data_IF_963096466450
#
_entry.id   IF_963096466450
#
_cell.length_a   1.000
_cell.length_b   1.000
_cell.length_c   1.000
_cell.angle_alpha   90.00
_cell.angle_beta   90.00
_cell.angle_gamma   90.00
#
_symmetry.space_group_name_H-M   'P 1'
#
loop_
_entity.id
_entity.type
_entity.pdbx_description
1 polymer ?
#
# COMPACT_ATOMS: atom_id res chain seq x y z
N UNK A 1 -26.18 64.37 10.75
CA UNK A 1 -25.26 63.42 11.37
C UNK A 1 -25.20 62.26 10.24
N UNK A 2 -26.39 62.01 9.27
CA UNK A 2 -26.58 60.47 8.94
C UNK A 2 -25.45 60.66 7.45
N UNK A 3 -24.67 61.51 7.38
CA UNK A 3 -23.28 61.17 6.58
C UNK A 3 -22.10 60.68 6.94
N UNK A 4 -21.85 60.87 8.27
CA UNK A 4 -20.56 60.67 9.00
C UNK A 4 -21.19 58.76 9.37
N UNK A 5 -21.93 58.69 9.72
CA UNK A 5 -22.59 57.12 10.10
C UNK A 5 -21.78 56.20 8.43
N UNK A 6 -22.37 56.89 7.83
CA UNK A 6 -22.56 56.07 6.56
C UNK A 6 -21.25 55.76 5.59
N UNK A 7 -20.62 57.44 5.58
CA UNK A 7 -18.62 56.85 5.69
C UNK A 7 -18.14 55.95 6.25
N UNK A 8 -18.41 55.99 7.18
CA UNK A 8 -17.83 54.71 8.45
C UNK A 8 -18.13 53.28 8.21
N UNK A 9 -19.47 53.38 7.54
CA UNK A 9 -20.04 51.72 7.29
C UNK A 9 -19.04 51.47 6.09
N UNK A 10 -19.02 51.98 4.94
CA UNK A 10 -18.37 52.46 3.25
C UNK A 10 -16.65 52.13 4.07
N UNK A 11 -16.04 52.63 4.68
CA UNK A 11 -14.74 52.10 5.15
C UNK A 11 -14.62 50.62 5.65
N UNK A 12 -15.50 50.55 6.39
CA UNK A 12 -15.61 49.21 7.08
C UNK A 12 -15.72 48.00 5.99
N UNK A 13 -16.42 48.58 5.24
CA UNK A 13 -17.33 47.47 4.09
C UNK A 13 -16.05 47.69 3.39
N UNK A 14 -15.21 48.95 2.74
CA UNK A 14 -13.88 48.67 2.28
C UNK A 14 -12.80 47.60 2.83
N UNK A 15 -12.46 47.80 4.37
CA UNK A 15 -11.59 47.28 4.97
C UNK A 15 -11.95 45.71 4.79
N UNK A 16 -13.13 45.17 5.14
CA UNK A 16 -12.94 44.01 4.86
C UNK A 16 -13.45 43.19 3.66
N UNK A 17 -13.44 43.63 2.78
CA UNK A 17 -12.98 43.16 1.08
C UNK A 17 -11.40 43.39 0.71
N UNK A 18 -10.57 44.34 1.23
CA UNK A 18 -9.61 44.04 1.19
C UNK A 18 -8.75 42.95 2.20
N UNK A 19 -9.17 42.88 2.77
CA UNK A 19 -8.81 41.90 4.08
C UNK A 19 -8.69 40.43 3.61
N UNK A 20 -9.83 40.30 2.89
CA UNK A 20 -10.54 39.28 1.78
C UNK A 20 -9.88 38.64 0.98
N UNK A 21 -9.33 39.99 0.19
CA UNK A 21 -8.31 39.84 -1.23
C UNK A 21 -6.94 39.49 -0.48
N UNK A 22 -6.58 40.41 -0.01
CA UNK A 22 -5.30 39.51 0.95
C UNK A 22 -5.08 38.22 1.18
N UNK A 23 -6.42 37.80 2.01
CA UNK A 23 -6.43 36.34 2.31
C UNK A 23 -6.60 35.53 1.15
N UNK A 24 -7.16 35.86 0.32
CA UNK A 24 -7.52 35.25 -0.78
C UNK A 24 -5.65 35.03 -1.58
N UNK A 25 -5.01 36.30 -1.99
CA UNK A 25 -3.75 36.56 -2.66
C UNK A 25 -2.75 35.61 -2.01
N UNK A 26 -2.69 35.59 -0.59
CA UNK A 26 -1.49 34.46 0.49
C UNK A 26 -2.21 32.98 0.29
N UNK A 27 -3.62 32.47 0.35
CA UNK A 27 -3.75 31.62 -0.03
C UNK A 27 -3.21 30.76 -1.39
N UNK A 28 -3.12 32.06 -2.41
CA UNK A 28 -2.68 31.37 -3.72
C UNK A 28 -1.14 31.52 -4.15
N UNK A 29 -1.07 31.97 -3.14
CA UNK A 29 0.83 32.23 -2.85
C UNK A 29 1.46 30.46 -2.23
N UNK A 30 0.60 30.45 -0.99
CA UNK A 30 0.50 29.24 -0.66
C UNK A 30 0.58 27.50 -1.37
N UNK A 31 -0.42 28.13 -2.82
CA UNK A 31 -1.08 26.82 -3.54
C UNK A 31 0.49 27.17 -4.69
N UNK A 32 0.51 27.88 -4.57
CA UNK A 32 1.80 28.37 -5.72
C UNK A 32 3.36 27.29 -5.52
N UNK A 33 3.62 28.01 -4.29
CA UNK A 33 4.54 27.43 -3.92
C UNK A 33 5.00 25.87 -3.33
N UNK A 34 3.37 25.08 -2.91
CA UNK A 34 3.07 23.53 -3.24
C UNK A 34 2.77 23.18 -4.56
N UNK A 35 3.92 23.91 -5.79
CA UNK A 35 3.82 22.96 -6.83
C UNK A 35 4.14 21.60 -7.01
N UNK A 36 3.17 21.01 -7.45
CA UNK A 36 3.38 19.08 -7.19
C UNK A 36 4.62 18.72 -7.72
N UNK A 37 5.85 18.59 -7.29
CA UNK A 37 6.72 18.07 -7.63
C UNK A 37 6.77 16.91 -8.19
N UNK A 38 6.31 16.55 -9.80
CA UNK A 38 6.35 15.33 -10.68
C UNK A 38 7.37 14.70 -10.17
N UNK A 39 6.87 13.20 -9.67
CA UNK A 39 7.96 11.94 -9.57
C UNK A 39 9.18 11.96 -10.92
N UNK A 40 10.37 11.10 -10.42
CA UNK A 40 11.31 11.05 -11.70
C UNK A 40 11.23 9.65 -11.43
N UNK A 41 11.88 8.77 -12.78
CA UNK A 41 12.29 7.71 -12.75
C UNK A 41 13.24 7.19 -11.61
N UNK A 42 14.09 8.28 -11.32
CA UNK A 42 15.15 8.17 -10.68
C UNK A 42 14.59 7.87 -9.07
N UNK A 43 13.97 8.83 -8.90
CA UNK A 43 13.19 8.71 -7.54
C UNK A 43 12.62 7.56 -6.94
N UNK A 44 11.84 7.06 -8.38
CA UNK A 44 11.15 5.67 -8.12
C UNK A 44 12.32 4.44 -8.15
N UNK A 45 13.04 4.50 -8.55
CA UNK A 45 14.39 3.50 -8.56
C UNK A 45 14.90 3.14 -7.24
N UNK A 46 15.72 4.36 -6.80
CA UNK A 46 15.89 5.08 -5.19
C UNK A 46 14.50 3.85 -4.27
N UNK A 47 13.97 4.60 -4.38
CA UNK A 47 12.37 4.40 -3.25
C UNK A 47 12.06 2.79 -3.72
N UNK A 48 11.98 2.11 -4.91
CA UNK A 48 11.72 0.60 -4.55
C UNK A 48 13.08 0.06 -3.98
N UNK A 49 14.50 0.42 -4.48
CA UNK A 49 15.14 -0.12 -4.36
C UNK A 49 15.32 -0.48 -2.48
N UNK A 50 15.42 -2.26 -1.83
CA UNK A 50 15.51 -2.40 -0.45
C UNK A 50 14.27 -2.06 0.05
N UNK A 51 13.65 -2.24 -0.73
CA UNK A 51 11.54 -1.71 -0.46
C UNK A 51 10.76 -3.13 -0.27
N UNK A 52 11.32 -4.18 -0.42
CA UNK A 52 10.97 -5.45 -0.66
C UNK A 52 9.24 -5.69 -1.33
N UNK A 53 9.02 -4.72 -2.29
CA UNK A 53 8.06 -4.16 -3.17
C UNK A 53 6.92 -4.25 -2.31
N UNK A 54 7.13 -3.20 -1.28
CA UNK A 54 6.03 -2.68 -0.17
C UNK A 54 5.61 -1.72 -0.84
N UNK A 55 4.70 -0.99 -1.34
CA UNK A 55 3.93 -0.31 -2.05
C UNK A 55 3.62 0.89 -0.78
N UNK A 56 3.40 0.58 0.47
CA UNK A 56 3.24 1.37 1.36
C UNK A 56 4.33 2.24 1.84
N UNK A 57 5.85 1.54 1.81
CA UNK A 57 6.85 1.93 2.46
C UNK A 57 7.37 3.26 1.21
N UNK A 58 7.48 2.02 -0.22
CA UNK A 58 7.49 3.39 -1.22
C UNK A 58 7.00 4.65 -1.30
N UNK A 59 5.74 4.59 -0.59
CA UNK A 59 4.95 5.68 -0.68
C UNK A 59 4.82 6.90 -0.53
N UNK A 60 5.09 6.69 1.72
CA UNK A 60 5.51 6.81 2.69
C UNK A 60 7.01 7.58 2.36
N UNK A 61 7.78 6.91 1.60
CA UNK A 61 9.68 7.57 1.42
C UNK A 61 8.95 8.65 0.34
N UNK A 62 8.41 8.42 -1.02
CA UNK A 62 8.20 9.58 -1.69
C UNK A 62 7.24 10.59 -1.07
N UNK A 63 6.76 10.54 -0.01
CA UNK A 63 5.28 11.69 0.53
C UNK A 63 4.02 11.91 -0.28
N UNK A 64 4.09 10.61 -1.56
CA UNK A 64 3.02 10.05 -2.05
C UNK A 64 1.57 9.33 -1.42
N UNK A 65 0.55 9.08 -2.46
CA UNK A 65 -0.52 8.28 -2.18
C UNK A 65 -0.16 6.89 -2.93
N UNK A 66 -0.35 6.21 -2.21
CA UNK A 66 -0.05 4.23 -3.00
C UNK A 66 -0.35 4.75 -4.49
N UNK A 67 -2.05 4.89 -5.13
CA UNK A 67 -1.81 5.13 -6.42
C UNK A 67 -1.09 5.79 -7.27
N UNK A 68 -0.45 7.15 -6.35
CA UNK A 68 0.87 7.62 -7.18
C UNK A 68 1.60 6.75 -8.00
N UNK A 69 2.01 5.74 -6.84
CA UNK A 69 3.55 4.86 -7.07
C UNK A 69 3.10 3.93 -7.97
N UNK A 70 1.78 3.36 -8.22
CA UNK A 70 1.54 2.32 -8.84
C UNK A 70 1.32 3.09 -10.25
N UNK A 71 0.54 3.90 -10.76
CA UNK A 71 0.96 5.00 -12.22
C UNK A 71 2.08 5.59 -12.21
N UNK A 72 2.95 5.45 -11.38
CA UNK A 72 4.52 5.93 -11.74
C UNK A 72 5.26 4.59 -12.47
N UNK A 73 4.86 3.40 -11.57
CA UNK A 73 5.44 2.18 -11.86
C UNK A 73 5.06 1.60 -13.08
N UNK A 74 4.08 2.23 -13.51
CA UNK A 74 3.56 1.52 -14.85
C UNK A 74 4.29 2.69 -16.12
N UNK A 75 3.93 4.02 -15.72
CA UNK A 75 4.51 5.01 -16.26
C UNK A 75 6.26 4.68 -16.67
N UNK A 76 6.88 4.40 -16.21
CA UNK A 76 8.74 3.69 -16.15
C UNK A 76 8.93 2.86 -16.28
N UNK A 77 7.60 1.79 -16.33
CA UNK A 77 8.05 0.32 -16.83
C UNK A 77 9.04 -0.07 -15.49
N UNK A 78 8.70 -0.14 -14.34
CA UNK A 78 9.62 -0.50 -13.35
C UNK A 78 8.65 -1.73 -12.97
N UNK A 79 7.92 -2.50 -13.44
CA UNK A 79 6.96 -3.83 -12.49
C UNK A 79 8.32 -5.01 -12.64
N UNK A 80 9.35 -5.49 -13.11
CA UNK A 80 10.18 -5.97 -12.73
C UNK A 80 10.93 -6.00 -12.10
N UNK A 81 11.49 -4.68 -12.01
CA UNK A 81 11.90 -4.27 -10.64
C UNK A 81 11.67 -4.21 -9.48
N UNK A 82 9.79 -4.20 -9.11
CA UNK A 82 9.35 -4.14 -8.17
C UNK A 82 8.83 -5.91 -7.43
N UNK A 83 8.80 -6.55 -8.86
CA UNK A 83 8.86 -8.29 -8.76
C UNK A 83 9.86 -8.72 -8.24
N UNK A 84 11.25 -8.54 -8.47
CA UNK A 84 12.66 -9.12 -8.58
C UNK A 84 12.79 -8.87 -6.41
N UNK A 85 12.37 -7.42 -6.24
CA UNK A 85 12.51 -7.25 -4.57
C UNK A 85 11.84 -8.04 -4.19
N UNK A 86 10.29 -8.12 -4.46
CA UNK A 86 9.54 -9.10 -3.79
C UNK A 86 10.43 -10.78 -3.63
N UNK A 87 10.72 -10.86 -4.59
CA UNK A 87 11.45 -12.23 -4.75
C UNK A 87 12.50 -12.20 -4.04
N UNK A 88 13.36 -11.07 -3.89
CA UNK A 88 14.37 -10.75 -2.61
C UNK A 88 13.47 -11.02 -1.51
N UNK A 89 12.30 -10.78 -0.90
CA UNK A 89 11.58 -10.76 0.05
C UNK A 89 11.71 -12.21 0.38
N UNK A 90 11.42 -12.97 -0.42
CA UNK A 90 10.98 -14.46 0.05
C UNK A 90 11.99 -15.33 0.01
N UNK A 91 13.25 -14.73 -0.77
CA UNK A 91 15.14 -15.12 -0.27
C UNK A 91 15.93 -15.07 1.31
N UNK A 92 15.30 -13.88 2.06
CA UNK A 92 15.29 -13.25 3.03
C UNK A 92 14.57 -14.26 4.31
N UNK A 93 12.68 -14.54 3.89
CA UNK A 93 12.38 -15.23 4.79
C UNK A 93 13.01 -16.66 4.77
N UNK A 94 13.19 -17.40 3.08
CA UNK A 94 13.76 -18.87 3.29
C UNK A 94 15.48 -18.69 4.13
N UNK A 95 16.20 -18.09 4.13
CA UNK A 95 17.27 -17.37 4.84
C UNK A 95 17.12 -17.56 6.39
N UNK A 96 15.78 -16.80 6.72
CA UNK A 96 15.86 -16.57 8.11
C UNK A 96 15.15 -18.09 8.57
N UNK A 97 14.46 -18.97 7.64
CA UNK A 97 14.00 -20.07 8.03
C UNK A 97 14.81 -21.16 8.20
N UNK A 98 16.21 -20.86 7.98
CA UNK A 98 17.24 -21.74 7.54
C UNK A 98 17.67 -21.25 9.32
N UNK A 99 17.98 -20.42 9.22
CA UNK A 99 18.67 -19.83 10.58
C UNK A 99 18.11 -20.19 11.62
N UNK A 100 16.36 -20.24 11.71
CA UNK A 100 15.49 -20.47 12.94
C UNK A 100 16.13 -22.06 13.33
N UNK A 101 16.24 -23.00 11.87
CA UNK A 101 16.02 -24.05 12.00
C UNK A 101 17.47 -25.19 12.71
N UNK A 102 18.57 -24.03 12.19
CA UNK A 102 19.77 -24.48 13.20
C UNK A 102 20.06 -24.22 14.63
N UNK A 103 19.05 -23.23 14.37
CA UNK A 103 18.72 -22.58 16.45
C UNK A 103 17.42 -23.24 16.95
N UNK A 104 17.37 -24.64 16.20
CA UNK A 104 16.24 -25.72 16.99
C UNK A 104 14.57 -25.35 17.00
N UNK A 105 14.63 -23.57 16.43
CA UNK A 105 13.06 -23.73 16.58
C UNK A 105 12.28 -24.56 15.96
N UNK A 106 11.35 -25.08 16.93
CA UNK A 106 10.37 -26.08 16.72
C UNK A 106 9.20 -25.92 15.57
N UNK A 107 8.65 -25.05 15.53
CA UNK A 107 7.46 -24.59 14.44
C UNK A 107 8.32 -24.38 13.01
N UNK A 108 9.71 -23.68 13.37
CA UNK A 108 10.08 -23.56 11.78
C UNK A 108 10.67 -24.95 11.34
N UNK A 109 10.84 -25.85 12.18
CA UNK A 109 11.64 -27.63 11.55
C UNK A 109 10.36 -27.85 11.10
N UNK A 110 9.51 -27.94 11.97
CA UNK A 110 7.92 -28.66 11.68
C UNK A 110 7.36 -27.89 10.13
N UNK A 111 7.25 -26.69 10.22
CA UNK A 111 6.85 -26.12 8.58
C UNK A 111 7.52 -26.57 7.71
N UNK A 112 9.07 -26.71 7.76
CA UNK A 112 9.84 -26.67 6.85
C UNK A 112 9.65 -28.16 6.21
N UNK A 113 9.87 -29.01 7.39
CA UNK A 113 8.88 -30.49 6.78
C UNK A 113 8.49 -31.17 6.16
N UNK A 114 6.86 -30.14 6.62
CA UNK A 114 6.22 -30.20 6.00
C UNK A 114 5.81 -30.12 4.74
N UNK A 115 6.53 -28.52 4.45
CA UNK A 115 6.46 -28.01 3.27
C UNK A 115 7.43 -28.41 2.16
N UNK A 116 8.75 -28.19 2.33
CA UNK A 116 9.62 -29.29 1.70
C UNK A 116 9.90 -30.29 1.62
N UNK A 117 10.12 -31.30 2.75
CA UNK A 117 10.07 -32.51 2.67
C UNK A 117 9.27 -33.73 2.36
N UNK A 118 8.06 -33.14 1.85
CA UNK A 118 7.16 -34.27 2.08
C UNK A 118 7.15 -35.40 0.89
N UNK A 119 8.11 -35.62 0.75
CA UNK A 119 8.75 -36.49 -0.63
C UNK A 119 9.52 -38.14 0.93
N UNK A 120 9.73 -37.30 2.18
CA UNK A 120 10.17 -38.04 3.13
C UNK A 120 8.99 -38.43 3.96
N UNK A 121 7.82 -38.19 3.81
CA UNK A 121 6.86 -38.70 4.47
C UNK A 121 5.87 -37.79 5.23
N UNK A 122 6.49 -36.50 5.61
CA UNK A 122 6.04 -35.59 6.17
C UNK A 122 4.97 -35.16 5.93
N UNK A 123 3.29 -35.78 5.73
CA UNK A 123 2.14 -34.75 4.87
C UNK A 123 1.08 -35.39 6.20
N UNK A 124 0.38 -34.34 6.25
CA UNK A 124 -0.89 -34.11 7.03
C UNK A 124 -1.73 -35.29 6.31
N UNK A 125 -2.39 -35.72 7.22
CA UNK A 125 -3.40 -36.86 6.58
C UNK A 125 -4.47 -36.36 7.09
N UNK A 126 -5.74 -35.99 6.89
CA UNK A 126 -6.88 -35.68 7.44
C UNK A 126 -7.82 -37.71 7.34
N UNK A 127 -8.05 -37.65 8.49
CA UNK A 127 -8.96 -38.68 8.73
C UNK A 127 -10.46 -38.29 8.23
N UNK A 128 -11.32 -38.54 7.60
CA UNK A 128 -13.07 -38.42 6.85
C UNK A 128 -13.68 -39.53 7.04
N UNK A 129 -14.38 -38.46 8.18
CA UNK A 129 -14.91 -40.07 8.93
C UNK A 129 -16.37 -40.21 8.01
N UNK A 130 -17.01 -41.65 8.00
CA UNK A 130 -17.88 -41.28 6.79
C UNK A 130 -19.24 -42.21 7.21
N UNK A 131 -19.55 -41.82 8.39
CA UNK A 131 -20.43 -42.74 9.49
C UNK A 131 -21.48 -42.16 9.66
N UNK A 132 -21.76 -40.86 9.06
CA UNK A 132 -23.39 -40.26 8.91
C UNK A 132 -23.42 -39.59 7.32
N UNK A 133 -23.05 -40.30 6.58
CA UNK A 133 -23.74 -40.32 5.25
C UNK A 133 -25.15 -40.54 5.21
N UNK A 134 -26.28 -39.85 5.19
CA UNK A 134 -27.61 -39.44 4.36
C UNK A 134 -27.83 -40.11 2.94
N UNK A 135 -28.34 -40.95 2.79
CA UNK A 135 -28.48 -41.39 1.22
C UNK A 135 -28.79 -40.35 0.53
N UNK A 136 -28.21 -39.57 -0.36
CA UNK A 136 -29.11 -38.31 -1.24
C UNK A 136 -29.80 -39.40 -2.50
N UNK A 137 -31.16 -39.45 -2.40
CA UNK A 137 -31.87 -39.86 -3.41
C UNK A 137 -31.59 -38.88 -4.55
N UNK A 138 -31.02 -39.11 -5.58
CA UNK A 138 -30.98 -38.50 -6.73
C UNK A 138 -32.47 -38.86 -7.59
N UNK A 139 -33.36 -38.49 -7.38
CA UNK A 139 -34.40 -38.77 -8.40
C UNK A 139 -33.86 -37.88 -9.71
N UNK A 140 -34.29 -39.24 -10.56
CA UNK A 140 -34.21 -38.19 -11.92
C UNK A 140 -35.54 -38.22 -12.11
N UNK A 141 -35.64 -36.91 -12.59
CA UNK A 141 -36.77 -35.72 -13.13
C UNK A 141 -36.47 -36.61 -14.86
N UNK A 142 -37.25 -37.23 -15.00
CA UNK A 142 -37.95 -37.51 -16.66
C UNK A 142 -38.20 -36.67 -17.02
N UNK A 143 -38.25 -35.95 -18.36
CA UNK A 143 -39.33 -34.82 -18.74
C UNK A 143 -40.77 -35.23 -19.06
#
# INVERSE_FOLDING_TARGET
>A
MKSAEKQNSDVKIQLHKTALQQKSQNLNEQIATHKKRRLTRRAMLKAIDNSYGNISFIADLLGVARSTVYTNIEKFELQELLDSERERLIDFAENQLVTNIAAGKEVSIIFFLKTRAKNRGYVEKTEIDYRDQTPVFIENLTE
#
